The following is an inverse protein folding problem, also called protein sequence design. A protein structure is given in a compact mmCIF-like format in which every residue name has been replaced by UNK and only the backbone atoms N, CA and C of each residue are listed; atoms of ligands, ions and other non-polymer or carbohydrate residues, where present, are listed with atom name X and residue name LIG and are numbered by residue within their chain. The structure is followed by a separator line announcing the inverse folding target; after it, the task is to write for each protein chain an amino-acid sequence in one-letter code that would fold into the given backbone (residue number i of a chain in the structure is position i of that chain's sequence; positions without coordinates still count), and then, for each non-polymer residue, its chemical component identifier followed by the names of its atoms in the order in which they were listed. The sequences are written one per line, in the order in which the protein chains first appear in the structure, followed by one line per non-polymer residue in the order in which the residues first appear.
data_IF_938340207855
#
_entry.id   IF_938340207855
#
_cell.length_a   1.000
_cell.length_b   1.000
_cell.length_c   1.000
_cell.angle_alpha   90.00
_cell.angle_beta   90.00
_cell.angle_gamma   90.00
#
_symmetry.space_group_name_H-M   'P 1'
#
loop_
_entity.id
_entity.type
_entity.pdbx_description
1 polymer ?
#
# COMPACT_ATOMS: atom_id res chain seq x y z
N UNK A 1 -10.88 22.12 -88.84
CA UNK A 1 -10.23 23.33 -87.83
C UNK A 1 -10.49 23.15 -86.54
N UNK A 2 -9.49 23.28 -85.54
CA UNK A 2 -9.29 23.46 -84.25
C UNK A 2 -9.03 22.05 -83.54
N UNK A 3 -8.06 22.55 -83.14
CA UNK A 3 -7.28 21.57 -81.76
C UNK A 3 -8.53 22.10 -80.43
N UNK A 4 -7.99 21.83 -79.54
CA UNK A 4 -8.34 22.13 -78.22
C UNK A 4 -7.88 20.93 -77.43
N UNK A 5 -6.33 21.95 -76.44
CA UNK A 5 -5.95 20.71 -75.45
C UNK A 5 -6.92 20.57 -74.06
N UNK A 6 -6.30 19.21 -73.32
CA UNK A 6 -6.92 19.48 -71.98
C UNK A 6 -5.96 18.44 -71.21
N UNK A 7 -5.25 19.01 -70.83
CA UNK A 7 -4.11 18.68 -69.70
C UNK A 7 -4.83 17.56 -68.25
N UNK A 8 -4.48 16.58 -68.55
CA UNK A 8 -4.90 16.46 -67.02
C UNK A 8 -3.77 16.29 -66.07
N UNK A 9 -4.64 16.50 -65.08
CA UNK A 9 -3.80 16.99 -63.47
C UNK A 9 -3.71 15.51 -62.89
N UNK A 10 -2.85 14.94 -62.79
CA UNK A 10 -2.37 13.53 -61.41
C UNK A 10 -3.03 13.87 -60.55
N UNK A 11 -3.89 13.82 -59.63
CA UNK A 11 -3.86 13.85 -58.18
C UNK A 11 -2.83 12.77 -57.22
N UNK A 12 -2.06 13.21 -57.03
CA UNK A 12 -1.13 12.64 -55.82
C UNK A 12 -2.32 12.07 -54.35
N UNK A 13 -2.37 10.99 -53.94
CA UNK A 13 -3.00 10.04 -53.22
C UNK A 13 -1.93 10.73 -51.54
N UNK A 14 -2.49 11.44 -50.81
CA UNK A 14 -1.72 11.20 -49.08
C UNK A 14 -1.10 9.58 -49.10
N UNK A 15 0.56 9.55 -48.64
CA UNK A 15 1.13 8.70 -48.10
C UNK A 15 0.90 8.23 -47.04
N UNK A 16 0.42 7.27 -47.08
CA UNK A 16 0.36 6.72 -45.57
C UNK A 16 1.65 5.92 -45.20
N UNK A 17 1.29 6.45 -43.69
CA UNK A 17 2.56 6.20 -42.57
C UNK A 17 2.47 4.55 -42.62
N UNK A 18 3.86 3.88 -42.93
CA UNK A 18 3.58 2.75 -42.20
C UNK A 18 3.40 2.46 -41.12
N UNK A 19 2.46 1.53 -40.21
CA UNK A 19 2.00 0.95 -38.71
C UNK A 19 3.93 1.00 -38.11
N UNK A 20 3.44 1.48 -36.97
CA UNK A 20 5.19 1.76 -36.00
C UNK A 20 4.82 0.25 -35.68
N UNK A 21 6.44 -0.51 -35.26
CA UNK A 21 6.38 -1.79 -35.10
C UNK A 21 5.00 -2.09 -33.94
N UNK A 22 4.43 -3.30 -34.15
CA UNK A 22 3.70 -3.94 -33.11
C UNK A 22 4.36 -3.87 -31.96
N UNK A 23 3.74 -3.42 -30.85
CA UNK A 23 4.07 -3.43 -29.15
C UNK A 23 4.39 -5.08 -28.97
N UNK A 24 5.57 -5.61 -28.83
CA UNK A 24 6.21 -6.66 -28.56
C UNK A 24 5.37 -7.26 -27.02
N UNK A 25 4.54 -8.28 -27.03
CA UNK A 25 3.60 -8.50 -25.95
C UNK A 25 4.50 -8.54 -24.59
N UNK A 26 4.72 -8.04 -23.14
CA UNK A 26 5.20 -8.11 -22.05
C UNK A 26 5.68 -9.52 -22.09
N UNK A 27 6.62 -9.85 -21.95
CA UNK A 27 7.03 -11.35 -21.76
C UNK A 27 6.59 -11.93 -20.18
N UNK A 28 6.25 -12.82 -19.58
CA UNK A 28 5.77 -13.32 -18.56
C UNK A 28 6.72 -13.25 -17.38
N UNK A 29 6.62 -12.07 -16.92
CA UNK A 29 7.66 -11.83 -15.66
C UNK A 29 7.60 -12.57 -14.57
N UNK A 30 8.49 -14.02 -14.59
CA UNK A 30 8.71 -14.28 -13.30
C UNK A 30 8.96 -13.97 -11.95
N UNK A 31 8.58 -14.21 -11.10
CA UNK A 31 9.12 -13.83 -9.55
C UNK A 31 10.12 -14.66 -9.07
N UNK A 32 11.03 -14.56 -10.20
CA UNK A 32 12.42 -15.66 -9.22
C UNK A 32 13.08 -14.89 -8.53
N UNK A 33 13.22 -15.17 -7.16
CA UNK A 33 13.99 -14.90 -5.93
C UNK A 33 15.50 -14.52 -6.79
N UNK A 34 16.11 -13.23 -6.62
CA UNK A 34 17.37 -13.60 -6.78
C UNK A 34 18.44 -13.93 -6.10
N UNK A 35 19.47 -14.73 -6.45
CA UNK A 35 20.08 -15.95 -5.55
C UNK A 35 20.66 -14.48 -4.29
N UNK A 36 20.82 -13.51 -4.86
CA UNK A 36 21.97 -12.52 -3.71
C UNK A 36 20.83 -11.88 -2.44
N UNK A 37 19.57 -12.62 -2.89
CA UNK A 37 18.57 -12.00 -1.71
C UNK A 37 18.10 -12.96 -0.96
N UNK A 38 18.33 -14.29 -1.26
CA UNK A 38 17.86 -15.77 -0.97
C UNK A 38 18.44 -15.68 0.64
N UNK A 39 19.32 -15.40 1.11
CA UNK A 39 19.96 -15.36 2.65
C UNK A 39 18.99 -14.36 3.41
N UNK A 40 18.59 -12.69 2.63
CA UNK A 40 17.44 -12.11 3.28
C UNK A 40 16.28 -13.15 3.88
N UNK A 41 15.46 -13.41 2.43
CA UNK A 41 14.41 -14.04 2.37
C UNK A 41 13.82 -15.04 3.28
N UNK A 42 15.12 -15.48 3.16
CA UNK A 42 15.37 -17.23 3.90
C UNK A 42 15.34 -16.88 5.41
N UNK A 43 15.92 -15.62 6.42
CA UNK A 43 15.87 -14.85 7.51
C UNK A 43 14.44 -14.13 8.03
N UNK A 44 13.90 -14.02 6.36
CA UNK A 44 12.32 -13.10 7.37
C UNK A 44 11.27 -14.23 7.04
N UNK A 45 11.32 -14.96 6.30
CA UNK A 45 10.23 -15.62 5.83
C UNK A 45 10.29 -17.02 6.20
N UNK A 46 11.43 -17.70 6.50
CA UNK A 46 11.74 -18.68 6.92
C UNK A 46 10.71 -19.92 6.70
N UNK A 47 10.36 -20.99 7.16
CA UNK A 47 9.70 -21.62 6.74
C UNK A 47 8.49 -21.52 5.70
N UNK A 48 8.50 -20.49 5.94
CA UNK A 48 7.00 -19.93 4.98
C UNK A 48 7.50 -19.46 3.55
N UNK A 49 8.62 -19.38 3.17
CA UNK A 49 9.55 -18.42 1.78
C UNK A 49 8.75 -19.23 0.43
N UNK A 50 8.29 -20.35 0.63
CA UNK A 50 7.47 -21.04 -0.44
C UNK A 50 6.36 -20.11 -0.53
N UNK A 51 5.55 -19.91 0.37
CA UNK A 51 4.58 -18.86 0.16
C UNK A 51 4.45 -17.57 0.04
N UNK A 52 5.91 -17.52 0.10
CA UNK A 52 6.35 -15.72 -0.10
C UNK A 52 6.47 -15.95 -1.63
N UNK A 53 6.90 -16.82 -1.87
CA UNK A 53 7.43 -16.88 -3.51
C UNK A 53 6.15 -16.84 -4.34
N UNK A 54 5.48 -18.02 -4.08
CA UNK A 54 3.79 -17.56 -4.21
C UNK A 54 3.19 -16.45 -4.72
N UNK A 55 3.11 -15.76 -3.01
CA UNK A 55 2.48 -14.55 -3.46
C UNK A 55 3.58 -13.68 -4.19
N UNK A 56 4.70 -13.45 -4.13
CA UNK A 56 5.73 -12.95 -5.49
C UNK A 56 5.08 -13.11 -6.88
N UNK A 57 4.57 -14.00 -6.74
CA UNK A 57 4.24 -14.54 -8.54
C UNK A 57 2.63 -14.09 -8.75
N UNK A 58 1.94 -14.09 -7.66
CA UNK A 58 0.57 -13.93 -7.76
C UNK A 58 0.53 -12.07 -8.19
N UNK A 59 1.42 -11.46 -7.18
CA UNK A 59 1.88 -9.69 -7.80
C UNK A 59 2.25 -9.60 -8.91
N UNK A 60 3.40 -10.45 -9.63
CA UNK A 60 3.83 -10.03 -11.04
C UNK A 60 2.89 -10.36 -12.00
N UNK A 61 2.29 -11.63 -11.79
CA UNK A 61 1.11 -12.05 -13.09
C UNK A 61 -0.49 -11.46 -12.90
N UNK A 62 -1.03 -11.78 -12.20
CA UNK A 62 -2.70 -11.30 -11.40
C UNK A 62 -2.30 -9.68 -11.00
N UNK A 63 -1.27 -9.53 -10.39
CA UNK A 63 -1.18 -7.98 -9.52
C UNK A 63 -0.91 -6.89 -11.06
N UNK A 64 -0.51 -7.11 -11.55
CA UNK A 64 0.18 -6.09 -13.03
C UNK A 64 -1.03 -6.25 -14.09
N UNK A 65 -1.61 -7.79 -14.18
CA UNK A 65 -2.96 -7.36 -15.14
C UNK A 65 -3.48 -6.39 -14.29
N UNK A 66 -4.01 -6.80 -13.24
CA UNK A 66 -5.34 -5.89 -12.49
C UNK A 66 -4.42 -4.25 -12.15
N UNK A 67 -3.64 -3.85 -12.61
CA UNK A 67 -3.33 -2.74 -12.11
C UNK A 67 -3.08 -2.59 -10.51
N UNK A 68 -1.92 -3.89 -10.24
CA UNK A 68 -2.33 -3.61 -8.66
C UNK A 68 -0.84 -2.70 -8.00
N UNK A 69 -0.15 -3.60 -9.22
CA UNK A 69 1.86 -3.74 -9.06
C UNK A 69 1.64 -2.77 -10.76
N UNK A 70 2.30 -1.97 -10.75
CA UNK A 70 3.19 -1.37 -11.47
C UNK A 70 3.81 -2.10 -13.12
N UNK A 71 3.92 -2.35 -13.69
CA UNK A 71 5.11 -3.69 -14.89
C UNK A 71 6.20 -3.53 -14.28
N UNK A 72 6.99 -2.10 -14.38
CA UNK A 72 8.18 -1.67 -14.08
C UNK A 72 8.73 -1.81 -12.56
N UNK A 73 7.83 -2.22 -11.22
CA UNK A 73 8.14 -2.92 -10.33
C UNK A 73 8.36 -4.19 -9.79
N UNK A 74 7.47 -4.51 -11.14
CA UNK A 74 7.80 -6.28 -11.00
C UNK A 74 8.84 -7.07 -10.94
N UNK A 75 9.86 -6.53 -11.85
CA UNK A 75 11.06 -7.72 -11.75
C UNK A 75 11.99 -7.00 -10.37
N UNK A 76 11.61 -6.13 -9.12
CA UNK A 76 11.69 -5.76 -8.13
C UNK A 76 10.94 -6.10 -7.26
N UNK A 77 9.93 -6.76 -7.01
CA UNK A 77 8.94 -7.28 -6.24
C UNK A 77 9.87 -8.08 -4.78
N UNK A 78 10.69 -8.35 -5.01
CA UNK A 78 11.51 -9.44 -3.89
C UNK A 78 12.13 -7.92 -2.89
N UNK A 79 12.76 -7.05 -3.82
CA UNK A 79 13.91 -6.02 -2.94
C UNK A 79 13.08 -5.04 -2.56
N UNK A 80 11.98 -4.39 -3.49
CA UNK A 80 11.56 -2.87 -2.77
C UNK A 80 10.19 -3.57 -2.55
N UNK A 81 9.42 -4.35 -2.34
CA UNK A 81 7.98 -5.22 -1.48
C UNK A 81 8.30 -5.91 -0.51
N UNK A 82 8.46 -7.08 -1.03
CA UNK A 82 8.28 -8.10 0.34
C UNK A 82 9.07 -8.23 0.84
N UNK A 83 10.79 -7.92 1.32
CA UNK A 83 11.70 -7.53 2.12
C UNK A 83 11.55 -6.47 2.76
N UNK A 84 11.32 -5.51 2.26
CA UNK A 84 11.19 -4.41 2.98
C UNK A 84 10.22 -4.52 3.87
N UNK A 85 9.07 -4.93 3.40
CA UNK A 85 7.09 -5.12 3.99
C UNK A 85 7.39 -6.04 5.24
N UNK A 86 8.17 -7.11 4.75
CA UNK A 86 9.05 -8.16 5.83
C UNK A 86 9.60 -7.51 6.86
N UNK A 87 10.23 -6.65 6.78
CA UNK A 87 11.46 -6.01 7.87
C UNK A 87 10.67 -5.11 8.83
N UNK A 88 9.23 -5.34 8.66
CA UNK A 88 8.31 -4.33 9.38
C UNK A 88 8.12 -5.15 11.05
N UNK A 89 8.21 -6.12 10.37
CA UNK A 89 7.84 -7.65 11.60
C UNK A 89 8.52 -7.22 13.03
N UNK A 90 9.95 -7.32 13.01
CA UNK A 90 10.47 -6.95 14.17
C UNK A 90 10.29 -5.74 15.29
N UNK A 91 9.00 -4.65 14.52
CA UNK A 91 8.31 -3.65 15.32
C UNK A 91 6.82 -4.17 15.86
N UNK A 92 6.03 -5.56 15.41
CA UNK A 92 5.19 -5.67 16.27
C UNK A 92 5.75 -7.11 16.71
N UNK A 93 4.78 -7.08 18.03
CA UNK A 93 4.47 -7.99 19.41
C UNK A 93 4.63 -9.20 18.52
N UNK A 94 4.37 -10.55 19.69
CA UNK A 94 3.63 -11.76 19.18
C UNK A 94 2.47 -11.87 19.73
N UNK A 95 1.99 -12.53 18.47
CA UNK A 95 0.36 -12.37 18.63
C UNK A 95 -0.27 -11.32 19.02
N UNK A 96 0.27 -10.26 18.12
CA UNK A 96 -0.43 -9.03 17.85
C UNK A 96 -2.11 -8.96 16.64
N UNK A 97 -2.83 -8.29 17.46
CA UNK A 97 -4.13 -8.29 16.12
C UNK A 97 -3.21 -6.92 15.36
N UNK A 98 -2.73 -7.22 13.89
CA UNK A 98 -2.56 -5.59 13.18
C UNK A 98 -3.58 -5.94 12.10
N UNK A 99 -3.93 -4.36 11.52
CA UNK A 99 -5.16 -3.66 11.40
C UNK A 99 -3.81 -3.17 9.53
N UNK A 100 -4.11 -3.33 8.29
CA UNK A 100 -3.19 -2.81 7.58
C UNK A 100 -4.37 -2.26 6.53
N UNK A 101 -4.19 -0.64 6.81
CA UNK A 101 -4.98 0.42 5.86
C UNK A 101 -4.45 0.81 4.84
N UNK A 102 -5.74 0.97 4.18
CA UNK A 102 -5.40 1.12 2.41
C UNK A 102 -4.17 -0.14 1.58
N UNK A 103 -4.48 -0.96 2.19
CA UNK A 103 -3.58 -2.72 1.60
C UNK A 103 -3.47 -2.78 0.45
N UNK A 104 -4.32 -2.09 -0.57
CA UNK A 104 -3.93 -1.94 -2.13
C UNK A 104 -3.90 -3.71 -2.53
N UNK A 105 -2.52 -3.81 -3.25
CA UNK A 105 -2.28 -5.41 -3.39
C UNK A 105 -1.77 -6.77 -2.20
N UNK A 106 -1.74 -5.79 -0.71
CA UNK A 106 -1.64 -6.43 0.38
C UNK A 106 -0.63 -6.35 1.23
N UNK A 107 -0.28 -5.11 1.17
CA UNK A 107 1.62 -4.49 1.39
C UNK A 107 1.56 -3.76 2.21
N UNK A 108 1.76 -3.68 3.61
CA UNK A 108 2.69 -4.76 3.74
C UNK A 108 2.04 -6.10 4.36
N UNK A 109 0.28 -6.06 4.83
CA UNK A 109 -0.39 -6.65 5.12
C UNK A 109 -0.44 -8.35 5.06
N UNK A 110 -0.50 -8.37 3.75
CA UNK A 110 -0.16 -10.15 3.24
C UNK A 110 1.47 -10.57 3.84
N UNK A 111 2.19 -9.68 3.12
CA UNK A 111 3.68 -10.23 3.87
C UNK A 111 4.13 -10.25 4.94
N UNK A 112 2.99 -9.79 5.99
CA UNK A 112 3.59 -9.30 7.30
C UNK A 112 2.80 -10.80 8.11
N UNK A 113 1.00 -11.13 7.40
CA UNK A 113 1.01 -12.45 7.96
C UNK A 113 1.94 -13.50 7.59
N UNK A 114 2.40 -13.39 6.26
CA UNK A 114 3.37 -14.73 5.90
C UNK A 114 3.98 -14.34 6.61
N UNK A 115 5.22 -13.79 6.97
CA UNK A 115 6.29 -14.08 8.06
C UNK A 115 6.04 -14.02 9.38
N UNK A 116 4.63 -13.91 9.68
CA UNK A 116 4.50 -13.73 11.14
C UNK A 116 3.16 -14.36 11.45
N UNK A 117 3.02 -16.05 10.95
CA UNK A 117 1.75 -16.65 11.47
C UNK A 117 1.02 -16.79 12.44
N UNK A 118 1.36 -15.92 13.52
CA UNK A 118 1.23 -15.78 15.18
C UNK A 118 -0.20 -14.37 14.66
N UNK A 119 0.51 -13.70 13.82
CA UNK A 119 -0.34 -12.52 13.75
C UNK A 119 -1.80 -12.56 13.64
N UNK A 120 -3.00 -12.04 13.91
CA UNK A 120 -4.20 -11.81 13.35
C UNK A 120 -4.20 -10.51 12.46
N UNK A 121 -4.81 -10.54 11.11
CA UNK A 121 -4.37 -9.61 10.53
C UNK A 121 -5.61 -9.42 9.85
N UNK A 122 -6.17 -8.14 9.79
CA UNK A 122 -7.27 -7.43 8.96
C UNK A 122 -6.66 -6.25 7.69
N UNK A 123 -6.89 -6.41 6.54
CA UNK A 123 -7.02 -6.22 5.35
C UNK A 123 -7.49 -5.07 5.31
N UNK A 124 -7.68 -3.40 5.02
CA UNK A 124 -8.92 -2.78 5.20
C UNK A 124 -8.50 -1.84 3.90
N UNK A 125 -9.19 -2.39 2.76
CA UNK A 125 -9.21 -1.27 1.43
C UNK A 125 -10.66 -1.15 0.58
N UNK A 126 -10.70 -0.14 0.57
CA UNK A 126 -11.98 0.43 -0.18
C UNK A 126 -12.46 0.11 -1.55
N UNK A 127 -11.78 -0.35 -2.47
CA UNK A 127 -12.23 -0.73 -3.58
C UNK A 127 -12.10 -2.37 -4.26
N UNK A 128 -13.41 -2.22 -4.63
CA UNK A 128 -13.84 -3.26 -5.24
C UNK A 128 -13.28 -4.71 -5.68
N UNK A 129 -12.40 -3.99 -6.22
CA UNK A 129 -11.43 -4.69 -7.80
C UNK A 129 -10.36 -5.03 -6.49
N UNK A 130 -9.64 -4.37 -5.54
CA UNK A 130 -8.48 -4.38 -4.84
C UNK A 130 -8.74 -6.11 -3.86
N UNK A 131 -10.30 -5.73 -2.98
CA UNK A 131 -10.86 -6.46 -1.93
C UNK A 131 -11.11 -7.37 -3.00
N UNK A 132 -11.44 -8.01 -4.31
CA UNK A 132 -11.61 -9.39 -4.37
C UNK A 132 -10.00 -9.71 -4.92
N UNK A 133 -9.22 -9.09 -5.50
CA UNK A 133 -7.50 -9.59 -5.68
C UNK A 133 -7.30 -10.41 -3.81
N UNK A 134 -7.79 -9.40 -2.90
CA UNK A 134 -7.06 -10.00 -1.62
C UNK A 134 -7.66 -11.36 -1.40
N UNK A 135 -8.85 -11.00 -1.21
CA UNK A 135 -9.67 -12.41 -1.18
C UNK A 135 -9.11 -13.88 -1.23
N UNK A 136 -8.82 -13.68 -3.08
CA UNK A 136 -8.10 -14.40 -3.81
C UNK A 136 -7.36 -15.37 -3.40
N UNK A 137 -6.17 -14.14 -3.49
CA UNK A 137 -4.63 -14.26 -2.40
C UNK A 137 -4.55 -14.46 -1.44
N UNK A 138 -5.59 -14.42 -0.62
CA UNK A 138 -5.61 -15.43 0.91
C UNK A 138 -6.22 -16.83 0.82
N UNK A 139 -7.50 -16.73 0.23
CA UNK A 139 -7.41 -18.01 -0.46
C UNK A 139 -6.53 -18.81 -1.10
N UNK A 140 -5.80 -18.97 -2.11
CA UNK A 140 -4.60 -19.40 -2.11
C UNK A 140 -3.64 -19.89 -1.53
N UNK A 141 -2.89 -18.83 -0.89
CA UNK A 141 -2.41 -18.88 0.43
C UNK A 141 -2.41 -19.28 0.97
N UNK A 142 -3.62 -20.18 1.56
CA UNK A 142 -4.10 -20.98 2.21
C UNK A 142 -4.10 -19.61 4.09
N UNK A 143 -4.38 -18.88 3.70
CA UNK A 143 -4.35 -17.81 5.43
C UNK A 143 -5.47 -17.51 5.99
N UNK A 144 -6.26 -18.09 5.19
CA UNK A 144 -8.02 -17.89 5.51
C UNK A 144 -8.48 -17.60 7.14
N UNK A 145 -7.45 -18.68 7.86
CA UNK A 145 -7.53 -18.53 9.17
C UNK A 145 -6.79 -17.16 9.62
N UNK A 146 -6.12 -16.98 9.37
CA UNK A 146 -5.55 -15.76 9.87
C UNK A 146 -5.30 -14.15 9.49
N UNK A 147 -6.01 -13.69 8.34
CA UNK A 147 -6.15 -13.12 7.71
C UNK A 147 -7.53 -12.64 7.06
N UNK A 148 -8.37 -11.42 7.61
CA UNK A 148 -9.67 -10.99 7.33
C UNK A 148 -9.20 -9.38 6.32
N UNK A 149 -10.17 -9.81 4.80
CA UNK A 149 -10.51 -8.72 4.68
C UNK A 149 -11.48 -7.71 4.67
N UNK A 150 -11.71 -6.86 5.24
CA UNK A 150 -12.46 -5.61 5.35
C UNK A 150 -13.11 -4.65 4.08
N UNK A 151 -13.61 -4.77 3.32
CA UNK A 151 -14.55 -3.65 2.47
C UNK A 151 -14.32 -2.28 2.67
N UNK A 152 -13.69 -1.41 3.03
CA UNK A 152 -14.31 0.34 3.56
C UNK A 152 -13.14 1.04 3.27
N UNK A 153 -13.15 2.22 4.07
CA UNK A 153 -12.59 3.28 4.21
C UNK A 153 -11.78 3.56 5.93
N UNK A 154 -10.83 3.50 6.08
CA UNK A 154 -10.35 3.38 7.24
C UNK A 154 -10.93 4.56 8.44
N UNK A 155 -10.94 5.54 7.44
CA UNK A 155 -11.87 7.16 7.91
C UNK A 155 -13.43 6.68 8.31
N UNK A 156 -13.87 5.95 8.19
CA UNK A 156 -15.58 6.12 8.41
C UNK A 156 -15.68 5.06 9.75
N UNK A 157 -16.98 5.22 10.21
CA UNK A 157 -17.25 5.24 11.84
C UNK A 157 -17.68 3.31 11.70
N UNK A 158 -17.94 3.23 10.20
CA UNK A 158 -17.88 1.88 10.40
C UNK A 158 -16.79 0.61 10.54
N UNK A 159 -15.66 1.37 9.74
CA UNK A 159 -14.39 0.51 10.34
C UNK A 159 -13.84 0.29 11.42
N UNK A 160 -14.10 1.47 12.38
CA UNK A 160 -14.07 1.48 13.41
C UNK A 160 -15.02 0.66 14.45
N UNK A 161 -16.25 0.82 14.09
CA UNK A 161 -16.84 -0.30 15.17
C UNK A 161 -16.70 -2.27 14.44
N UNK A 162 -16.73 -2.34 13.17
CA UNK A 162 -16.43 -3.62 12.79
C UNK A 162 -15.42 -4.77 12.63
N UNK A 163 -14.33 -3.91 12.47
CA UNK A 163 -12.86 -4.17 12.60
C UNK A 163 -12.18 -3.82 14.04
N UNK A 164 -12.57 -3.20 14.90
CA UNK A 164 -11.91 -2.83 16.19
C UNK A 164 -10.91 -2.24 16.48
N UNK A 165 -10.45 -1.64 17.67
CA UNK A 165 -8.96 -1.12 17.57
C UNK A 165 -8.17 -2.48 17.59
N UNK A 166 -6.80 -2.55 16.50
CA UNK A 166 -5.28 -3.14 16.77
C UNK A 166 -4.73 -2.91 17.41
N UNK A 167 -3.56 -3.90 17.82
CA UNK A 167 -2.33 -3.79 18.46
C UNK A 167 -1.42 -2.59 17.70
N UNK A 168 -1.45 -2.79 16.29
CA UNK A 168 -0.81 -2.75 15.11
C UNK A 168 -1.78 -1.76 14.58
N UNK A 169 -1.62 -1.02 13.76
CA UNK A 169 -1.94 -0.35 12.50
C UNK A 169 -1.01 -0.42 11.54
N UNK A 170 -0.77 -0.84 10.50
CA UNK A 170 -0.20 -0.70 9.46
C UNK A 170 -0.07 0.33 8.16
N UNK A 171 0.43 0.94 7.43
CA UNK A 171 0.04 1.91 6.37
C UNK A 171 1.31 2.13 5.39
N UNK A 172 1.30 1.97 4.36
CA UNK A 172 1.99 2.27 3.37
C UNK A 172 1.70 2.98 1.89
N UNK A 173 2.33 4.21 1.83
CA UNK A 173 2.50 5.18 0.97
C UNK A 173 0.94 6.06 0.54
N UNK A 174 0.11 5.89 1.49
CA UNK A 174 -1.49 6.03 1.54
C UNK A 174 -1.55 7.50 2.17
N UNK A 175 -1.24 8.46 2.00
CA UNK A 175 -1.43 9.99 2.76
C UNK A 175 0.34 10.48 3.39
N UNK A 176 0.00 11.93 3.01
CA UNK A 176 0.70 12.76 4.22
C UNK A 176 0.76 12.42 5.94
N UNK A 177 1.65 12.43 6.85
CA UNK A 177 1.30 11.77 8.18
C UNK A 177 0.21 12.25 8.63
N UNK A 178 -0.06 13.56 8.71
CA UNK A 178 -1.05 13.89 9.58
C UNK A 178 -2.58 13.38 9.20
N UNK A 179 -2.60 13.34 7.65
CA UNK A 179 -4.15 12.65 7.59
C UNK A 179 -4.16 10.90 7.83
N UNK A 180 -2.99 10.36 7.40
CA UNK A 180 -2.44 8.94 7.37
C UNK A 180 -3.12 8.53 9.57
N UNK A 181 -2.36 9.51 9.96
CA UNK A 181 -2.64 9.25 11.77
C UNK A 181 -4.07 9.97 12.03
N UNK A 182 -4.82 11.12 11.47
CA UNK A 182 -6.31 10.52 11.18
C UNK A 182 -7.27 9.48 11.22
N UNK A 183 -6.59 8.81 10.27
CA UNK A 183 -7.40 7.94 9.59
C UNK A 183 -6.73 6.32 10.59
N UNK A 184 -5.49 6.25 10.98
CA UNK A 184 -5.20 5.18 11.69
C UNK A 184 -5.27 5.11 13.13
N UNK A 185 -5.13 6.12 13.80
CA UNK A 185 -5.29 6.35 15.17
C UNK A 185 -6.35 5.86 15.88
N UNK A 186 -7.95 6.15 15.25
CA UNK A 186 -8.96 5.86 15.85
C UNK A 186 -9.23 4.29 15.76
N UNK A 187 -8.39 3.80 14.63
CA UNK A 187 -8.11 2.21 14.55
C UNK A 187 -7.09 1.20 15.65
N UNK A 188 -6.13 2.05 15.92
CA UNK A 188 -5.05 1.62 16.90
C UNK A 188 -5.46 1.90 18.48
N UNK A 189 -5.75 0.75 19.05
CA UNK A 189 -5.88 0.62 20.65
C UNK A 189 -5.26 1.86 21.15
N UNK A 190 -5.46 2.16 22.48
CA UNK A 190 -4.94 2.90 23.57
C UNK A 190 -3.50 2.16 23.99
N UNK A 191 -2.03 2.78 23.84
CA UNK A 191 -1.41 1.97 24.13
C UNK A 191 -0.53 1.54 22.80
N UNK A 192 -1.48 0.79 21.74
CA UNK A 192 -0.88 0.39 20.36
C UNK A 192 -0.53 1.31 19.88
N UNK A 193 -0.21 0.87 18.36
CA UNK A 193 0.77 1.81 17.81
C UNK A 193 0.71 1.67 16.14
N UNK A 194 0.72 2.73 15.72
CA UNK A 194 0.43 3.15 14.16
C UNK A 194 1.99 2.84 13.88
N UNK A 195 2.17 2.33 12.24
CA UNK A 195 3.75 1.57 11.76
C UNK A 195 3.58 2.00 10.00
N UNK A 196 3.65 3.25 9.87
CA UNK A 196 3.72 4.51 9.18
C UNK A 196 5.51 3.79 7.79
N UNK A 197 5.50 3.05 7.01
CA UNK A 197 5.84 2.98 6.27
C UNK A 197 5.77 4.13 5.28
N UNK A 198 7.11 5.20 5.01
CA UNK A 198 7.92 5.89 4.47
C UNK A 198 9.55 5.80 3.69
N UNK A 199 9.28 6.90 3.16
CA UNK A 199 10.14 6.94 1.97
C UNK A 199 11.48 8.11 2.83
N UNK A 200 12.39 8.50 2.29
CA UNK A 200 13.43 9.29 2.49
C UNK A 200 12.70 10.42 3.51
N UNK A 201 11.67 11.50 3.19
CA UNK A 201 11.24 12.11 3.60
C UNK A 201 10.69 12.38 4.71
N UNK A 202 10.69 11.09 5.81
CA UNK A 202 10.17 10.62 6.84
C UNK A 202 10.48 11.25 7.72
N UNK A 203 11.22 12.32 7.99
CA UNK A 203 12.04 13.14 8.97
C UNK A 203 11.50 14.56 9.40
N UNK A 204 11.46 15.18 7.76
CA UNK A 204 10.88 15.96 7.46
C UNK A 204 9.24 16.15 7.47
N UNK A 205 8.71 15.12 7.38
CA UNK A 205 7.24 14.69 7.79
C UNK A 205 6.87 15.20 9.38
N UNK A 206 7.82 14.17 9.83
CA UNK A 206 7.87 14.04 11.33
C UNK A 206 7.47 15.40 11.91
N UNK A 207 8.79 16.25 11.45
CA UNK A 207 9.06 17.69 11.73
C UNK A 207 7.43 18.86 11.79
N UNK A 208 7.16 18.31 10.21
CA UNK A 208 5.91 19.03 9.88
C UNK A 208 5.03 18.99 10.83
N UNK A 209 4.38 17.34 10.90
CA UNK A 209 2.71 17.15 10.91
C UNK A 209 2.90 16.67 12.74
N UNK A 210 3.82 16.85 13.92
CA UNK A 210 3.84 16.09 15.11
C UNK A 210 2.94 16.52 15.89
N UNK A 211 3.10 17.93 15.75
CA UNK A 211 1.25 19.06 16.25
C UNK A 211 0.05 18.45 16.26
N UNK A 212 0.39 18.18 14.92
CA UNK A 212 -1.11 16.96 14.40
C UNK A 212 -1.37 16.32 14.86
N UNK A 213 0.04 15.10 14.90
CA UNK A 213 -0.26 14.16 15.47
C UNK A 213 -0.75 13.77 16.99
N UNK A 214 -0.51 14.97 17.70
CA UNK A 214 -0.62 14.76 19.11
C UNK A 214 -2.02 15.28 19.34
N UNK A 215 -2.68 16.28 18.63
CA UNK A 215 -3.70 16.55 18.87
C UNK A 215 -5.01 15.39 18.20
N UNK A 216 -4.25 14.47 17.79
CA UNK A 216 -5.09 13.38 17.43
C UNK A 216 -5.06 12.22 18.40
N UNK A 217 -4.51 12.61 19.43
CA UNK A 217 -4.15 11.75 20.20
C UNK A 217 -2.68 10.35 20.42
N UNK A 218 -1.86 11.15 19.56
CA UNK A 218 -0.84 10.23 19.51
C UNK A 218 -0.08 10.74 19.90
N UNK A 219 1.23 9.95 20.76
CA UNK A 219 2.61 10.25 21.33
C UNK A 219 3.61 11.16 20.46
N UNK A 220 4.95 10.84 20.78
CA UNK A 220 5.77 11.66 19.52
C UNK A 220 6.27 10.29 18.70
N UNK A 221 6.34 10.79 17.17
CA UNK A 221 6.39 10.22 16.34
C UNK A 221 8.24 9.85 16.76
N UNK A 222 8.36 8.49 16.21
CA UNK A 222 9.62 8.07 16.22
C UNK A 222 10.00 7.01 15.18
N UNK A 223 11.39 7.43 14.58
CA UNK A 223 11.97 6.89 13.11
C UNK A 223 12.58 5.40 13.60
N UNK A 224 12.29 4.49 12.98
CA UNK A 224 13.16 3.32 12.43
C UNK A 224 13.73 3.41 11.22
N UNK A 225 14.46 2.12 11.93
CA UNK A 225 15.29 1.36 10.35
C UNK A 225 15.13 -0.18 10.44
N UNK A 226 14.48 -0.41 9.85
CA UNK A 226 14.20 -1.72 9.71
C UNK A 226 14.45 -2.49 8.97
N UNK A 227 15.48 -4.07 9.77
CA UNK A 227 16.22 -4.94 9.03
C UNK A 227 17.10 -4.48 8.45
N UNK A 228 17.91 -3.99 9.30
CA UNK A 228 19.72 -3.32 9.06
C UNK A 228 20.15 -4.93 9.48
N UNK A 229 21.08 -4.57 8.44
CA UNK A 229 22.09 -5.79 8.20
C UNK A 229 21.15 -7.04 7.05
N UNK A 230 20.30 -6.86 6.82
CA UNK A 230 19.57 -7.87 6.58
C UNK A 230 18.88 -7.31 4.80
N UNK A 231 18.50 -6.15 5.04
CA UNK A 231 17.94 -5.74 3.79
C UNK A 231 18.47 -4.15 3.44
N UNK A 232 18.82 -3.80 2.21
CA UNK A 232 19.72 -2.93 1.74
C UNK A 232 18.80 -2.22 0.46
N UNK A 233 18.44 -0.71 1.22
CA UNK A 233 18.55 0.01 2.26
C UNK A 233 17.63 -0.71 3.03
N UNK A 234 18.03 -0.34 4.41
CA UNK A 234 16.37 -0.52 5.08
C UNK A 234 15.76 0.22 5.33
N UNK A 235 14.32 -0.68 5.75
CA UNK A 235 12.42 -0.06 5.84
C UNK A 235 12.99 1.21 6.42
N UNK A 236 12.30 1.96 6.20
CA UNK A 236 11.55 3.94 7.16
C UNK A 236 10.55 3.39 7.66
N UNK A 237 10.34 3.51 8.80
CA UNK A 237 8.95 3.07 9.43
C UNK A 237 9.23 4.30 10.49
N UNK A 238 7.94 4.83 10.34
CA UNK A 238 7.44 6.08 11.29
C UNK A 238 6.90 5.54 12.15
N UNK A 239 6.96 5.30 13.54
CA UNK A 239 6.19 4.53 14.86
C UNK A 239 5.33 5.85 15.55
N UNK A 240 4.05 5.78 15.97
CA UNK A 240 3.47 6.90 16.67
C UNK A 240 2.20 5.40 17.71
N UNK A 241 2.82 5.93 18.66
CA UNK A 241 2.22 5.25 19.81
C UNK A 241 0.50 5.90 20.08
N UNK A 242 -0.25 5.45 20.54
CA UNK A 242 -1.47 6.31 20.45
C UNK A 242 -2.18 6.16 21.97
N UNK A 243 -1.81 7.35 22.47
CA UNK A 243 -1.64 7.80 24.16
C UNK A 243 -3.03 8.10 24.51
N UNK A 244 -4.26 8.35 24.05
CA UNK A 244 -5.12 9.08 24.17
C UNK A 244 -6.30 8.62 23.41
N UNK A 245 -7.84 8.85 23.61
CA UNK A 245 -9.06 9.01 23.19
C UNK A 245 -8.86 10.28 22.81
N UNK A 246 -9.48 10.75 21.35
CA UNK A 246 -9.78 11.72 21.00
C UNK A 246 -11.59 12.06 20.38
N UNK A 247 -12.44 12.59 21.13
CA UNK A 247 -13.73 12.66 21.19
C UNK A 247 -13.50 13.16 19.24
N UNK A 248 -14.72 12.92 18.70
CA UNK A 248 -15.15 14.02 17.76
C UNK A 248 -14.92 15.33 17.83
N UNK A 249 -14.49 15.97 16.96
CA UNK A 249 -14.34 17.48 16.92
C UNK A 249 -15.60 17.84 16.92
N UNK A 250 -15.52 18.58 18.02
CA UNK A 250 -17.23 19.85 17.89
C UNK A 250 -17.08 20.53 16.28
N UNK A 251 -17.68 19.90 15.26
CA UNK A 251 -18.18 20.56 14.13
C UNK A 251 -18.43 21.92 14.50
N UNK A 252 -17.05 23.04 13.96
CA UNK A 252 -17.62 24.45 14.21
C UNK A 252 -18.75 24.75 13.08
N UNK A 253 -19.49 24.85 13.40
CA UNK A 253 -20.65 25.48 12.39
C UNK A 253 -20.11 26.93 12.43
N UNK A 254 -19.43 27.18 10.92
CA UNK A 254 -19.66 28.64 11.23
C UNK A 254 -20.76 29.24 10.34
N UNK A 255 -21.58 29.86 11.71
CA UNK A 255 -23.03 30.03 11.38
C UNK A 255 -22.56 31.71 10.66
N UNK A 256 -22.57 31.77 9.60
CA UNK A 256 -22.57 32.92 8.83
C UNK A 256 -24.06 33.68 8.81
N UNK A 257 -23.54 34.92 9.82
CA UNK A 257 -24.88 35.86 10.10
C UNK A 257 -25.33 36.81 8.28
N UNK A 258 -26.31 36.55 8.17
CA UNK A 258 -26.87 37.51 7.19
C UNK A 258 -27.27 38.60 7.75
N UNK A 259 -26.02 39.63 7.72
CA UNK A 259 -26.94 40.75 8.40
C UNK A 259 -27.79 41.64 7.26
N UNK A 260 -29.04 41.61 7.67
CA UNK A 260 -30.08 42.18 7.49
C UNK A 260 -29.98 43.81 7.11
N UNK A 261 -29.73 43.95 5.81
CA UNK A 261 -29.85 45.43 5.88
C UNK A 261 -31.47 45.82 5.47
N UNK A 262 -31.90 47.13 5.98
CA UNK A 262 -33.24 47.62 5.86
C UNK A 262 -32.72 48.89 4.68
#
# INVERSE_FOLDING_TARGET
VRQDDASGVAASGPGGTPPGPAAVPPQPTTAVLPSELAGAASRLFGVRLDVAAAYAELLVTDGVVRGLIGPREAPRIWDRHLLNCAAVAELIPPGASVLDVGSGAGLPGLVLAIARPDLAMTLIEPLARRTAFLNETVEALGLTNSVRVFRGRAEEAVAVSEVGPGDVVTARAVAPLDRLAGWCLPLTGIGGRLLALKGASAAEEIAEHAEAVHRLGGGQPALHRCGEGVVEPPTTVVEIVRERLVGPAARTSSRKSRSRRR
#
